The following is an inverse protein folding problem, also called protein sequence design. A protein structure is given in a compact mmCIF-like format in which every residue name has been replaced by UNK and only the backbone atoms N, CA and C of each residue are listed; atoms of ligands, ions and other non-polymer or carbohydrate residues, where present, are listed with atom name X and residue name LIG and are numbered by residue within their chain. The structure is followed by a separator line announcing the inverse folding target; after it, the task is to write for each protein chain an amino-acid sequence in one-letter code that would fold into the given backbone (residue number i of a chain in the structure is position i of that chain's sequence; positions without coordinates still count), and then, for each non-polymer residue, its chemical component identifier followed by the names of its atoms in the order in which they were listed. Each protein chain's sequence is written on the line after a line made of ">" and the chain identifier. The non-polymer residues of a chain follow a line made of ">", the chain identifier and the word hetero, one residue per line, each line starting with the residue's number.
data_IF_507138379530
#
_entry.id   IF_507138379530
#
_cell.length_a   1.000
_cell.length_b   1.000
_cell.length_c   1.000
_cell.angle_alpha   90.00
_cell.angle_beta   90.00
_cell.angle_gamma   90.00
#
_symmetry.space_group_name_H-M   'P 1'
#
loop_
_entity.id
_entity.type
_entity.pdbx_description
1 polymer ?
#
# COMPACT_ATOMS: atom_id res chain seq x y z
N UNK A 1 -23.23 4.17 -4.63
CA UNK A 1 -22.32 3.21 -4.18
C UNK A 1 -21.29 4.36 -3.17
N UNK A 2 -21.10 3.87 -1.72
CA UNK A 2 -20.39 4.35 -1.40
C UNK A 2 -18.66 4.62 -1.68
N UNK A 3 -18.19 5.57 -2.71
CA UNK A 3 -17.10 5.73 -2.52
C UNK A 3 -16.01 5.19 -1.91
N UNK A 4 -15.15 4.03 -1.84
CA UNK A 4 -14.06 3.65 -0.69
C UNK A 4 -12.94 3.97 -1.05
N UNK A 5 -12.66 4.73 -0.62
CA UNK A 5 -11.05 5.26 -0.49
C UNK A 5 -10.07 4.19 0.32
N UNK A 6 -8.73 4.71 -0.46
CA UNK A 6 -8.02 3.94 -0.22
C UNK A 6 -6.44 4.42 -0.20
N UNK A 7 -5.69 4.24 1.05
CA UNK A 7 -4.71 5.02 0.68
C UNK A 7 -3.51 3.90 0.56
N UNK A 8 -2.50 4.19 -0.23
CA UNK A 8 -1.75 3.28 -0.96
C UNK A 8 -0.26 4.01 -0.71
N UNK A 9 0.49 2.98 -0.30
CA UNK A 9 1.86 3.55 -0.36
C UNK A 9 2.93 2.90 -1.68
N UNK A 10 3.58 3.52 -2.20
CA UNK A 10 4.62 3.88 -3.14
C UNK A 10 5.87 3.38 -2.41
N UNK A 11 6.88 2.96 -3.30
CA UNK A 11 8.29 3.02 -3.10
C UNK A 11 8.61 4.30 -4.46
N UNK A 12 9.60 4.82 -4.33
CA UNK A 12 10.31 5.11 -5.35
C UNK A 12 10.46 4.82 -5.98
N UNK A 13 10.64 3.28 -6.41
CA UNK A 13 10.26 2.81 -7.54
C UNK A 13 9.35 2.82 -8.15
N UNK A 14 8.22 3.47 -8.16
CA UNK A 14 6.70 3.20 -8.21
C UNK A 14 5.96 2.33 -7.99
N UNK A 15 6.71 1.40 -7.38
CA UNK A 15 5.94 0.15 -6.88
C UNK A 15 5.05 0.35 -5.22
N UNK A 16 4.01 -0.39 -5.48
CA UNK A 16 2.60 -0.31 -5.10
C UNK A 16 3.22 -1.77 -3.39
N UNK A 17 3.78 -0.86 -2.55
CA UNK A 17 4.49 -1.64 -1.12
C UNK A 17 2.64 -1.73 -0.56
N UNK A 18 2.36 -1.59 -0.11
CA UNK A 18 0.82 -1.71 0.82
C UNK A 18 -0.21 -0.91 -0.06
N UNK A 19 -1.77 -1.46 0.43
CA UNK A 19 -2.82 -0.81 0.16
C UNK A 19 -3.64 -0.62 1.45
N UNK A 20 -3.70 0.28 1.98
CA UNK A 20 -5.12 0.15 3.26
C UNK A 20 -6.21 0.69 2.81
N UNK A 21 -7.66 0.26 2.62
CA UNK A 21 -8.90 0.85 2.30
C UNK A 21 -9.09 1.46 3.49
N UNK A 22 -9.40 3.22 3.42
CA UNK A 22 -10.27 3.64 3.97
C UNK A 22 -11.31 3.30 4.91
N UNK A 23 -11.33 2.53 5.77
CA UNK A 23 -12.64 2.43 6.78
C UNK A 23 -12.80 3.18 8.07
N UNK A 24 -13.78 3.91 8.57
CA UNK A 24 -13.90 4.75 9.23
C UNK A 24 -14.15 4.16 10.36
N UNK A 25 -14.38 3.15 10.84
CA UNK A 25 -13.58 2.24 11.92
C UNK A 25 -12.88 2.42 12.41
N UNK A 26 -11.79 2.21 11.32
CA UNK A 26 -10.38 2.00 11.82
C UNK A 26 -9.13 3.46 11.33
N UNK A 27 -10.35 4.42 11.04
CA UNK A 27 -9.14 5.84 10.58
C UNK A 27 -8.03 6.16 11.44
N UNK A 28 -8.15 5.54 12.95
CA UNK A 28 -6.94 5.94 13.73
C UNK A 28 -5.72 5.13 13.49
N UNK A 29 -6.01 3.88 13.45
CA UNK A 29 -4.96 2.63 13.06
C UNK A 29 -4.20 2.78 11.66
N UNK A 30 -5.75 3.70 10.44
CA UNK A 30 -4.47 3.79 8.96
C UNK A 30 -3.65 4.78 9.62
N UNK A 31 -4.27 5.99 9.99
CA UNK A 31 -3.31 7.05 10.16
C UNK A 31 -1.89 6.60 10.65
N UNK A 32 -1.80 6.08 12.17
CA UNK A 32 -0.79 5.51 12.67
C UNK A 32 0.01 4.50 11.60
N UNK A 33 -0.44 3.30 11.14
CA UNK A 33 0.12 2.90 9.63
C UNK A 33 0.68 3.87 8.72
N UNK A 34 0.21 4.58 8.18
CA UNK A 34 0.74 6.39 7.42
C UNK A 34 1.84 6.54 7.81
N UNK A 35 1.66 7.33 8.78
CA UNK A 35 2.56 7.98 9.42
C UNK A 35 3.84 7.25 9.78
N UNK A 36 3.45 5.68 10.24
CA UNK A 36 4.68 4.51 10.08
C UNK A 36 5.21 4.68 9.22
N UNK A 37 4.83 4.10 7.74
CA UNK A 37 5.19 4.05 6.44
C UNK A 37 5.97 5.17 6.03
N UNK A 38 5.41 6.43 6.34
CA UNK A 38 5.75 7.84 5.99
C UNK A 38 7.77 8.16 6.66
N UNK A 39 7.54 7.59 7.74
CA UNK A 39 8.74 7.59 8.28
C UNK A 39 10.01 6.11 8.05
N UNK A 40 9.52 5.46 7.38
CA UNK A 40 10.17 4.33 6.82
C UNK A 40 10.34 4.85 5.56
N UNK A 41 10.06 6.07 4.48
CA UNK A 41 10.49 6.23 3.73
C UNK A 41 9.03 6.05 2.56
N UNK A 42 8.19 5.71 2.93
CA UNK A 42 7.53 5.15 1.91
C UNK A 42 6.47 6.44 1.62
N UNK A 43 6.02 6.88 0.48
CA UNK A 43 5.04 8.24 -0.36
C UNK A 43 3.39 7.32 -0.45
N UNK A 44 2.76 8.19 0.37
CA UNK A 44 1.46 7.72 0.31
C UNK A 44 0.75 8.62 -0.81
N UNK A 45 -0.46 7.83 -1.35
CA UNK A 45 -1.22 8.63 -2.54
C UNK A 45 -2.62 7.82 -2.09
N UNK A 46 -3.81 8.76 -1.66
CA UNK A 46 -4.99 8.54 -1.48
C UNK A 46 -5.45 8.38 -2.74
N UNK A 47 -5.91 7.02 -3.13
CA UNK A 47 -6.73 6.78 -4.48
C UNK A 47 -8.22 6.36 -4.08
N UNK A 48 -8.93 5.71 -5.56
CA UNK A 48 -9.88 5.03 -4.93
C UNK A 48 -10.07 3.44 -4.71
N UNK A 49 -10.57 2.92 -4.07
CA UNK A 49 -10.54 1.29 -4.18
C UNK A 49 -10.54 0.95 -5.96
N UNK A 50 -11.61 1.11 -6.28
CA UNK A 50 -11.43 0.71 -7.76
C UNK A 50 -10.26 1.02 -8.68
N UNK A 51 -9.34 2.43 -8.52
CA UNK A 51 -8.15 2.28 -8.84
C UNK A 51 -7.19 1.79 -8.68
N UNK A 52 -6.82 1.38 -7.19
CA UNK A 52 -6.27 0.83 -6.33
C UNK A 52 -6.35 -0.98 -6.80
N UNK A 53 -7.68 -1.23 -7.39
CA UNK A 53 -7.51 -2.56 -7.87
C UNK A 53 -7.23 -3.15 -9.69
N UNK A 54 -7.27 -1.58 -10.35
CA UNK A 54 -6.65 -1.75 -11.28
C UNK A 54 -4.98 -1.09 -11.54
N UNK A 55 -4.50 -0.66 -10.70
CA UNK A 55 -3.13 -1.02 -10.55
C UNK A 55 -2.66 -2.12 -10.63
N UNK A 56 -1.37 -2.17 -11.13
CA UNK A 56 -0.71 -2.72 -11.42
C UNK A 56 0.36 -3.97 -10.20
N UNK A 57 -0.25 -4.48 -9.18
CA UNK A 57 0.85 -4.69 -7.97
C UNK A 57 2.14 -5.24 -8.02
N UNK A 58 3.21 -5.08 -9.67
CA UNK A 58 4.32 -5.73 -10.02
C UNK A 58 4.43 -4.64 -10.38
N UNK A 59 6.07 -4.81 -9.34
CA UNK A 59 7.55 -4.17 -9.64
C UNK A 59 7.92 -4.84 -10.60
N UNK A 60 8.57 -4.75 -11.56
CA UNK A 60 9.72 -5.03 -12.79
C UNK A 60 10.98 -5.18 -11.99
N UNK A 61 11.71 -4.48 -10.98
CA UNK A 61 12.30 -4.36 -9.95
C UNK A 61 12.62 -5.45 -8.93
N UNK A 62 11.30 -5.76 -8.48
CA UNK A 62 10.77 -6.08 -7.22
C UNK A 62 9.65 -8.04 -7.36
N UNK A 63 10.37 -8.18 -8.36
CA UNK A 63 9.56 -9.54 -8.86
C UNK A 63 10.21 -10.56 -7.11
N UNK A 64 9.05 -10.90 -6.38
CA UNK A 64 9.05 -11.60 -5.53
C UNK A 64 9.13 -12.99 -6.63
N UNK A 65 9.93 -14.12 -6.64
CA UNK A 65 10.03 -15.15 -7.00
C UNK A 65 8.95 -15.52 -6.23
N UNK A 66 7.85 -16.61 -6.91
CA UNK A 66 6.50 -17.05 -5.46
C UNK A 66 7.87 -18.25 -5.79
N UNK A 67 8.53 -18.42 -4.07
CA UNK A 67 9.46 -20.08 -3.92
C UNK A 67 10.16 -19.52 -2.71
N UNK A 68 10.72 -18.36 -2.31
CA UNK A 68 11.60 -18.21 -1.36
C UNK A 68 11.04 -17.77 0.43
N UNK A 69 11.29 -18.78 1.35
CA UNK A 69 10.61 -18.18 2.48
C UNK A 69 11.20 -16.72 2.89
N UNK A 70 10.14 -15.96 3.07
CA UNK A 70 10.69 -15.05 3.92
C UNK A 70 11.62 -15.21 5.29
N UNK A 71 12.72 -15.12 5.82
CA UNK A 71 13.66 -15.38 6.13
C UNK A 71 13.48 -14.18 7.57
N UNK A 72 12.31 -14.62 8.56
CA UNK A 72 12.41 -13.79 10.03
C UNK A 72 13.54 -14.15 10.42
N UNK A 73 14.84 -12.85 10.50
CA UNK A 73 15.77 -12.40 11.51
C UNK A 73 15.23 -11.72 12.44
#
# INVERSE_FOLDING_TARGET
>A
MAESFSYVALKDCGCLAMAMVDRPERKKDVAKEVAKGIRQGYAFHRLTTQQVRDMEWTCPEHKVVPGEPVARG
#
